data_IF_985873010950
#
_entry.id   IF_985873010950
#
_cell.length_a   1.000
_cell.length_b   1.000
_cell.length_c   1.000
_cell.angle_alpha   90.00
_cell.angle_beta   90.00
_cell.angle_gamma   90.00
#
_symmetry.space_group_name_H-M   'P 1'
#
loop_
_entity.id
_entity.type
_entity.pdbx_description
1 polymer ?
#
# COMPACT_ATOMS: atom_id res chain seq x y z
N UNK A 1 -31.22 -1.00 10.50
CA UNK A 1 -29.91 -1.03 9.77
C UNK A 1 -29.00 0.58 10.16
N UNK A 2 -27.77 -0.08 9.53
CA UNK A 2 -26.33 0.86 10.34
C UNK A 2 -26.39 1.03 8.89
N UNK A 3 -25.47 2.24 8.42
CA UNK A 3 -24.19 2.04 7.49
C UNK A 3 -22.89 2.33 7.72
N UNK A 4 -22.41 1.44 7.35
CA UNK A 4 -21.12 1.85 7.34
C UNK A 4 -20.37 2.57 6.23
N UNK A 5 -18.88 3.13 6.40
CA UNK A 5 -18.24 4.14 5.63
C UNK A 5 -16.68 3.60 6.18
N UNK A 6 -16.07 4.02 4.74
CA UNK A 6 -14.73 3.94 4.58
C UNK A 6 -14.38 5.16 4.00
N UNK A 7 -13.91 5.92 4.80
CA UNK A 7 -13.74 7.40 4.57
C UNK A 7 -11.95 7.15 4.29
N UNK A 8 -11.35 8.14 3.05
CA UNK A 8 -9.94 8.45 3.18
C UNK A 8 -9.68 9.97 2.38
N UNK A 9 -8.54 10.51 2.92
CA UNK A 9 -8.88 12.17 2.37
C UNK A 9 -6.96 12.29 2.10
N UNK A 10 -6.49 12.03 1.27
CA UNK A 10 -4.80 12.47 1.17
C UNK A 10 -4.49 13.00 0.14
N UNK A 11 -3.39 13.96 -0.05
CA UNK A 11 -3.27 14.62 -1.16
C UNK A 11 -1.51 13.89 -1.29
N UNK A 12 -1.89 13.71 -2.72
CA UNK A 12 -0.22 13.34 -3.22
C UNK A 12 0.50 14.16 -4.33
N UNK A 13 1.86 14.76 -4.84
CA UNK A 13 2.32 15.20 -5.56
C UNK A 13 3.11 14.52 -6.09
N UNK A 14 2.58 14.69 -7.63
CA UNK A 14 3.04 13.96 -9.03
C UNK A 14 3.42 14.69 -10.08
N UNK A 15 4.32 13.76 -11.25
CA UNK A 15 4.51 15.07 -12.38
C UNK A 15 3.62 15.01 -13.23
N UNK A 16 3.99 16.16 -14.04
CA UNK A 16 2.48 16.49 -14.91
C UNK A 16 2.37 14.93 -15.65
N UNK A 17 3.05 13.78 -16.09
CA UNK A 17 2.43 13.44 -17.12
C UNK A 17 1.36 12.54 -16.16
N UNK A 18 2.18 11.90 -14.82
CA UNK A 18 1.27 11.47 -14.38
C UNK A 18 -0.63 11.74 -13.78
N UNK A 19 -0.10 13.06 -13.39
CA UNK A 19 -1.10 13.79 -13.36
C UNK A 19 -2.34 14.00 -14.47
N UNK A 20 -1.83 13.66 -16.02
CA UNK A 20 -2.77 13.62 -17.34
C UNK A 20 -3.28 12.22 -17.26
N UNK A 21 -2.67 11.17 -16.63
CA UNK A 21 -2.97 9.80 -16.60
C UNK A 21 -4.18 10.01 -15.04
N UNK A 22 -3.76 10.36 -14.58
CA UNK A 22 -5.00 10.80 -12.82
C UNK A 22 -6.51 11.86 -13.51
N UNK A 23 -5.88 12.32 -14.69
CA UNK A 23 -7.38 13.35 -15.04
C UNK A 23 -8.42 12.40 -15.85
N UNK A 24 -7.80 11.17 -16.99
CA UNK A 24 -8.27 10.31 -17.79
C UNK A 24 -9.00 9.26 -16.68
N UNK A 25 -8.62 9.40 -15.42
CA UNK A 25 -9.58 8.25 -15.12
C UNK A 25 -11.36 7.65 -14.85
N UNK A 26 -11.87 8.98 -14.59
CA UNK A 26 -13.42 9.14 -14.57
C UNK A 26 -13.46 8.78 -15.90
N UNK A 27 -12.66 9.30 -17.48
CA UNK A 27 -13.55 9.32 -18.63
C UNK A 27 -13.14 7.01 -18.94
N UNK A 28 -12.18 6.81 -18.13
CA UNK A 28 -11.81 5.64 -18.22
C UNK A 28 -13.20 4.72 -17.92
N UNK A 29 -14.03 5.11 -16.66
CA UNK A 29 -14.90 4.70 -16.26
C UNK A 29 -16.25 4.69 -16.97
N UNK A 30 -16.26 6.12 -17.31
CA UNK A 30 -17.77 6.20 -18.59
C UNK A 30 -17.53 5.59 -19.65
N UNK A 31 -16.11 4.79 -19.90
CA UNK A 31 -16.44 3.76 -21.22
C UNK A 31 -16.60 2.41 -21.05
N UNK A 32 -15.81 2.07 -19.29
CA UNK A 32 -16.80 0.55 -18.76
C UNK A 32 -17.85 0.87 -18.58
N UNK A 33 -18.79 1.95 -18.22
CA UNK A 33 -19.95 1.91 -17.96
C UNK A 33 -21.02 1.50 -19.12
N UNK A 34 -20.45 2.32 -20.48
CA UNK A 34 -21.29 2.55 -21.66
C UNK A 34 -21.16 0.87 -22.21
N UNK A 35 -22.65 0.29 -21.95
CA UNK A 35 -23.34 -1.37 -22.52
C UNK A 35 -22.94 -0.59 -23.89
N UNK A 36 -23.10 0.34 -24.52
CA UNK A 36 -23.94 0.82 -26.06
C UNK A 36 -22.21 0.65 -26.70
N UNK A 37 -21.08 0.40 -26.30
CA UNK A 37 -19.98 1.00 -27.35
C UNK A 37 -19.87 -0.66 -27.76
N UNK A 38 -19.44 -1.12 -29.33
CA UNK A 38 -19.25 -2.09 -29.45
C UNK A 38 -17.10 -1.85 -29.33
N UNK A 39 -17.04 -2.88 -29.47
CA UNK A 39 -15.54 -3.51 -29.51
C UNK A 39 -14.17 -2.29 -30.35
N UNK A 40 -14.65 -2.16 -31.63
CA UNK A 40 -14.22 -1.28 -31.83
C UNK A 40 -13.96 -0.02 -31.31
N UNK A 41 -15.08 0.76 -31.25
CA UNK A 41 -15.61 2.23 -30.43
C UNK A 41 -14.88 1.95 -29.08
N UNK A 42 -15.02 0.99 -28.08
CA UNK A 42 -14.01 0.99 -26.74
C UNK A 42 -13.04 0.91 -27.04
N UNK A 43 -12.02 -0.04 -27.94
CA UNK A 43 -11.09 0.31 -28.37
C UNK A 43 -10.15 1.49 -28.69
N UNK A 44 -11.30 2.62 -29.90
CA UNK A 44 -11.31 3.78 -30.05
C UNK A 44 -10.77 4.74 -28.94
N UNK A 45 -11.97 4.35 -27.89
CA UNK A 45 -11.86 4.89 -26.58
C UNK A 45 -10.65 4.58 -25.88
N UNK A 46 -10.84 3.84 -25.53
CA UNK A 46 -9.03 3.31 -24.64
C UNK A 46 -8.31 4.42 -25.56
N UNK A 47 -7.50 4.06 -27.03
CA UNK A 47 -6.59 4.92 -27.47
C UNK A 47 -6.74 6.32 -27.94
N UNK A 48 -8.30 7.07 -27.34
CA UNK A 48 -7.53 8.34 -26.78
C UNK A 48 -7.75 8.89 -25.71
N UNK A 49 -7.73 7.89 -24.73
CA UNK A 49 -6.88 8.34 -23.23
C UNK A 49 -5.26 8.65 -23.62
N UNK A 50 -5.13 8.14 -24.32
CA UNK A 50 -3.31 8.64 -25.13
C UNK A 50 -2.18 7.34 -24.23
N UNK A 51 -1.12 7.51 -24.75
CA UNK A 51 0.15 6.68 -24.21
C UNK A 51 0.40 6.47 -23.21
N UNK A 52 -0.12 7.59 -22.32
CA UNK A 52 0.41 7.43 -20.72
C UNK A 52 -0.15 7.16 -19.80
N UNK A 53 -1.46 6.27 -20.21
CA UNK A 53 -2.75 6.10 -19.70
C UNK A 53 -2.51 4.11 -19.97
N UNK A 54 -2.21 3.86 -21.14
CA UNK A 54 -1.61 2.69 -21.86
C UNK A 54 -0.77 2.40 -20.98
N UNK A 55 0.32 2.97 -20.76
CA UNK A 55 1.65 2.89 -20.55
C UNK A 55 1.27 2.58 -18.51
N UNK A 56 0.72 3.78 -18.17
CA UNK A 56 0.19 2.88 -16.96
C UNK A 56 -1.06 1.33 -16.31
N UNK A 57 -1.39 0.99 -17.87
CA UNK A 57 -2.42 0.21 -17.39
C UNK A 57 -2.61 -0.57 -19.24
N UNK A 58 -1.28 -1.19 -19.07
CA UNK A 58 -1.18 -1.86 -20.22
C UNK A 58 -2.22 -3.38 -20.75
N UNK A 59 -2.94 -3.59 -21.57
CA UNK A 59 -4.25 -4.01 -22.07
C UNK A 59 -3.40 -5.98 -21.90
N UNK A 60 -3.79 -6.24 -20.87
CA UNK A 60 -3.49 -8.00 -20.54
C UNK A 60 -3.98 -8.83 -21.40
N UNK A 61 -5.52 -8.92 -21.91
CA UNK A 61 -6.19 -9.51 -22.78
C UNK A 61 -6.51 -8.96 -24.27
N UNK A 62 -7.57 -9.59 -24.91
CA UNK A 62 -8.17 -9.13 -26.09
C UNK A 62 -9.26 -7.65 -25.75
N UNK A 63 -9.14 -7.20 -24.29
CA UNK A 63 -10.34 -6.45 -23.82
C UNK A 63 -9.01 -5.39 -23.95
N UNK A 64 -9.21 -4.06 -24.41
CA UNK A 64 -8.54 -2.61 -23.98
C UNK A 64 -8.32 -2.28 -22.66
N UNK A 65 -9.34 -2.10 -22.26
CA UNK A 65 -9.22 -1.94 -20.42
C UNK A 65 -9.11 -3.04 -19.11
N UNK A 66 -8.57 -4.18 -19.90
CA UNK A 66 -8.00 -5.29 -19.06
C UNK A 66 -7.76 -4.87 -18.05
N UNK A 67 -5.77 -4.09 -18.53
CA UNK A 67 -5.17 -3.93 -17.43
C UNK A 67 -5.53 -2.90 -16.06
N UNK A 68 -6.50 -1.90 -16.85
CA UNK A 68 -6.53 -0.88 -15.88
C UNK A 68 -8.13 -1.80 -15.23
N UNK A 69 -8.68 -2.49 -15.75
CA UNK A 69 -9.80 -3.33 -14.72
C UNK A 69 -9.17 -4.59 -13.52
N UNK A 70 -7.51 -4.30 -13.79
CA UNK A 70 -6.99 -5.00 -12.86
C UNK A 70 -6.80 -4.59 -11.31
N UNK A 71 -7.13 -3.31 -11.43
CA UNK A 71 -7.02 -2.32 -9.73
C UNK A 71 -8.50 -2.15 -9.37
N UNK A 72 -9.49 -3.02 -9.72
CA UNK A 72 -10.60 -2.93 -9.09
C UNK A 72 -10.49 -4.56 -8.69
N UNK A 73 -11.29 -4.83 -7.20
CA UNK A 73 -11.40 -5.98 -6.46
C UNK A 73 -12.83 -6.68 -7.18
N UNK A 74 -13.53 -5.90 -7.83
CA UNK A 74 -14.54 -6.64 -8.94
C UNK A 74 -14.56 -6.13 -10.14
N UNK A 75 -14.15 -6.65 -11.10
CA UNK A 75 -13.81 -6.31 -12.49
C UNK A 75 -15.04 -6.80 -13.37
N UNK A 76 -15.88 -7.51 -12.79
CA UNK A 76 -17.45 -7.52 -13.36
C UNK A 76 -18.12 -5.99 -13.19
N UNK A 77 -17.72 -5.32 -12.03
CA UNK A 77 -18.39 -4.05 -11.91
C UNK A 77 -17.68 -2.96 -11.40
N UNK A 78 -16.42 -2.62 -11.88
CA UNK A 78 -15.68 -1.38 -11.90
C UNK A 78 -16.19 -0.06 -11.25
N UNK A 79 -15.81 -0.22 -10.26
CA UNK A 79 -16.35 0.88 -9.25
C UNK A 79 -15.29 2.43 -8.69
N UNK A 80 -15.06 3.70 -8.95
CA UNK A 80 -14.59 4.15 -8.12
C UNK A 80 -15.06 4.53 -6.90
N UNK A 81 -14.84 4.47 -5.95
CA UNK A 81 -15.57 4.39 -4.55
C UNK A 81 -14.95 5.85 -4.06
N UNK A 82 -13.81 6.63 -4.67
CA UNK A 82 -13.35 7.44 -4.35
C UNK A 82 -13.31 8.78 -5.69
N UNK A 83 -13.33 10.10 -5.44
CA UNK A 83 -12.69 10.74 -6.34
C UNK A 83 -11.15 10.89 -6.04
N UNK A 84 -11.19 11.67 -7.39
CA UNK A 84 -9.44 11.90 -8.01
C UNK A 84 -9.79 13.75 -8.16
N UNK A 85 -9.49 14.21 -7.72
CA UNK A 85 -9.27 15.82 -7.85
C UNK A 85 -7.93 16.07 -8.45
N UNK A 86 -7.39 16.68 -9.78
CA UNK A 86 -5.90 16.88 -9.91
C UNK A 86 -6.36 18.46 -10.20
N UNK A 87 -5.25 19.14 -9.35
CA UNK A 87 -4.90 20.50 -9.35
C UNK A 87 -4.31 21.05 -10.68
N UNK A 88 -4.97 22.11 -11.07
CA UNK A 88 -4.42 23.28 -12.12
C UNK A 88 -2.85 23.03 -11.93
N UNK A 89 -2.00 22.69 -13.45
CA UNK A 89 -0.71 22.56 -13.54
C UNK A 89 -0.16 24.40 -13.52
N UNK A 90 0.44 23.95 -12.50
CA UNK A 90 1.16 25.58 -12.23
C UNK A 90 2.84 25.86 -12.98
N UNK A 91 3.44 26.20 -12.35
CA UNK A 91 4.73 26.88 -12.81
C UNK A 91 6.01 25.89 -12.36
N UNK A 92 5.08 24.94 -11.06
CA UNK A 92 5.64 23.84 -10.53
C UNK A 92 6.09 22.78 -11.36
N UNK A 93 7.25 22.04 -10.93
CA UNK A 93 7.86 20.67 -11.43
C UNK A 93 6.51 19.46 -10.95
N UNK A 94 5.87 19.92 -9.85
CA UNK A 94 4.95 18.23 -9.78
C UNK A 94 3.25 19.35 -9.87
N UNK A 95 2.70 18.27 -9.79
CA UNK A 95 0.85 18.85 -9.58
C UNK A 95 0.50 18.20 -8.06
N UNK A 96 -0.22 18.84 -7.85
CA UNK A 96 -1.13 18.44 -6.41
C UNK A 96 -2.43 17.44 -6.98
N UNK A 97 -2.52 16.03 -6.12
CA UNK A 97 -4.05 15.99 -6.44
C UNK A 97 -3.98 15.17 -4.92
N UNK A 98 -5.18 15.40 -4.95
CA UNK A 98 -6.14 14.97 -3.77
C UNK A 98 -7.30 13.75 -4.35
N UNK A 99 -6.88 12.73 -3.31
CA UNK A 99 -7.97 11.56 -3.35
C UNK A 99 -8.53 11.77 -2.47
N UNK A 100 -9.87 11.21 -2.51
CA UNK A 100 -10.79 11.39 -1.03
C UNK A 100 -12.60 10.86 -1.27
N UNK A 101 -13.15 10.21 -0.30
CA UNK A 101 -14.67 9.81 -0.48
C UNK A 101 -14.74 9.33 0.74
N UNK A 102 -16.24 9.26 1.48
CA UNK A 102 -16.97 8.24 2.48
C UNK A 102 -17.02 6.71 2.02
N UNK A 103 -16.77 6.50 1.30
CA UNK A 103 -17.18 4.91 0.30
C UNK A 103 -15.72 4.31 -0.53
N UNK A 104 -14.50 5.04 -0.12
CA UNK A 104 -13.66 4.64 -0.59
C UNK A 104 -12.93 2.97 -0.57
N UNK A 105 -13.14 2.93 -2.04
CA UNK A 105 -12.13 1.15 -2.08
C UNK A 105 -10.88 1.40 -1.78
N UNK A 106 -10.60 0.64 -0.79
CA UNK A 106 -8.83 1.43 -0.28
C UNK A 106 -7.43 0.18 -1.35
N UNK A 107 -8.55 -0.45 -1.51
CA UNK A 107 -7.19 -1.45 -2.84
C UNK A 107 -7.34 -0.77 -4.31
N UNK A 108 -8.29 -0.87 -4.66
CA UNK A 108 -7.92 -0.05 -5.67
C UNK A 108 -7.64 1.54 -5.73
N UNK A 109 -7.81 2.10 -4.85
CA UNK A 109 -6.96 3.74 -4.63
C UNK A 109 -5.59 3.45 -4.80
N UNK A 110 -5.20 2.64 -3.76
CA UNK A 110 -3.59 1.90 -3.68
C UNK A 110 -3.20 1.46 -4.77
N UNK A 111 -3.62 0.51 -5.88
CA UNK A 111 -3.47 0.08 -7.08
C UNK A 111 -3.67 1.03 -8.31
N UNK A 112 -4.26 2.29 -8.47
CA UNK A 112 -4.45 3.30 -8.95
C UNK A 112 -2.92 4.01 -9.10
N UNK A 113 -2.50 4.16 -7.19
CA UNK A 113 -1.53 5.09 -7.49
C UNK A 113 -0.26 4.11 -7.45
N UNK A 114 -0.20 3.37 -7.37
CA UNK A 114 1.16 2.10 -7.39
C UNK A 114 1.25 2.11 -9.23
N UNK A 115 0.03 2.31 -9.79
CA UNK A 115 0.25 1.90 -10.86
C UNK A 115 0.90 3.25 -11.79
N UNK A 116 -0.22 4.65 -11.85
CA UNK A 116 -0.35 6.09 -12.34
C UNK A 116 0.69 7.45 -11.62
N UNK A 117 1.23 6.87 -10.48
CA UNK A 117 1.92 7.97 -9.90
C UNK A 117 2.94 7.28 -9.12
N UNK A 118 3.85 6.49 -9.51
CA UNK A 118 5.28 6.04 -9.59
C UNK A 118 6.07 7.42 -9.05
N UNK A 119 6.51 8.12 -9.25
CA UNK A 119 6.96 8.89 -8.98
C UNK A 119 7.24 9.63 -7.30
N UNK A 120 5.92 9.18 -6.72
CA UNK A 120 5.32 9.45 -5.42
C UNK A 120 6.01 8.16 -4.21
N UNK A 121 6.21 7.20 -5.09
CA UNK A 121 6.26 6.00 -4.37
C UNK A 121 7.78 5.95 -3.54
N UNK A 122 7.95 5.79 -2.34
CA UNK A 122 7.00 4.92 -1.58
C UNK A 122 5.84 6.09 -1.30
N UNK A 123 4.67 5.60 -1.05
CA UNK A 123 3.81 6.27 -0.24
C UNK A 123 3.12 5.59 0.52
N UNK A 124 2.29 6.33 1.33
CA UNK A 124 1.55 5.58 2.31
C UNK A 124 0.03 6.61 2.70
N UNK A 125 -1.59 6.29 3.18
CA UNK A 125 -2.23 7.13 3.55
C UNK A 125 -2.89 6.00 4.55
N UNK A 126 -3.65 6.83 5.43
CA UNK A 126 -5.13 6.47 6.45
C UNK A 126 -6.31 6.34 5.78
N UNK A 127 -6.96 5.32 6.34
CA UNK A 127 -8.45 5.43 6.37
C UNK A 127 -9.20 4.89 7.61
N UNK A 128 -10.28 5.45 7.58
CA UNK A 128 -11.14 5.46 8.91
C UNK A 128 -12.45 4.10 8.02
N UNK A 129 -12.80 3.31 9.07
CA UNK A 129 -13.87 2.90 9.31
C UNK A 129 -15.23 3.34 10.20
N UNK A 130 -16.26 3.81 9.74
CA UNK A 130 -17.07 4.73 10.43
C UNK A 130 -18.17 3.63 10.62
N UNK A 131 -19.25 3.84 11.48
CA UNK A 131 -20.95 3.67 11.34
C UNK A 131 -22.08 4.77 11.72
N UNK A 132 -22.76 4.84 11.29
CA UNK A 132 -24.14 6.33 11.33
C UNK A 132 -24.87 5.34 12.52
N UNK A 133 -24.05 4.43 13.64
CA UNK A 133 -24.64 4.02 14.97
C UNK A 133 -23.86 3.94 15.68
N UNK A 134 -23.59 4.05 17.22
CA UNK A 134 -22.50 3.65 17.78
C UNK A 134 -22.80 2.09 18.54
N UNK A 135 -22.29 1.13 17.62
CA UNK A 135 -22.41 -0.34 17.99
C UNK A 135 -20.98 -0.51 18.10
N UNK A 136 -20.54 -1.25 19.31
CA UNK A 136 -19.74 -2.22 19.76
C UNK A 136 -19.14 -2.64 18.77
N UNK A 137 -17.67 -2.44 18.49
CA UNK A 137 -17.05 -3.29 16.97
C UNK A 137 -16.96 -2.67 15.24
N UNK A 138 -17.76 -1.49 15.35
CA UNK A 138 -18.68 -0.89 13.80
C UNK A 138 -17.53 0.26 13.57
N UNK A 139 -16.38 0.68 14.81
CA UNK A 139 -15.22 1.72 14.12
C UNK A 139 -14.08 1.25 14.53
N UNK A 140 -13.15 1.55 13.30
CA UNK A 140 -11.86 0.89 13.48
C UNK A 140 -11.21 2.12 12.35
N UNK A 141 -10.44 1.91 11.55
CA UNK A 141 -8.94 1.90 10.21
C UNK A 141 -8.28 1.11 10.15
N UNK A 142 -7.17 2.08 9.16
CA UNK A 142 -5.64 1.62 9.14
C UNK A 142 -5.08 2.39 8.44
N UNK A 143 -3.71 1.76 7.70
CA UNK A 143 -3.02 2.43 6.99
C UNK A 143 -2.98 1.65 5.69
N UNK A 144 -2.45 1.93 4.38
CA UNK A 144 -1.78 1.57 3.23
C UNK A 144 -0.19 2.12 3.07
N UNK A 145 0.63 1.10 2.85
CA UNK A 145 1.79 1.57 2.87
C UNK A 145 1.96 1.07 0.81
N UNK A 146 2.61 1.61 -0.12
CA UNK A 146 2.70 1.46 -1.60
C UNK A 146 4.08 1.60 -1.72
N UNK A 147 4.53 0.44 -2.41
CA UNK A 147 5.80 0.26 -2.78
C UNK A 147 5.94 0.13 -4.13
N UNK A 148 6.98 0.41 -5.04
CA UNK A 148 7.07 -0.01 -6.72
C UNK A 148 6.47 -1.44 -6.67
N UNK A 149 6.70 -2.83 -5.78
CA UNK A 149 6.69 -3.72 -6.21
C UNK A 149 5.41 -4.53 -5.13
N UNK A 150 4.96 -3.99 -4.17
CA UNK A 150 4.01 -4.53 -3.28
C UNK A 150 3.20 -3.34 -2.51
N UNK A 151 2.15 -3.62 -2.15
CA UNK A 151 0.99 -2.81 -1.35
C UNK A 151 0.75 -4.10 -0.24
N UNK A 152 1.08 -3.11 0.89
CA UNK A 152 0.99 -3.30 2.21
C UNK A 152 0.29 -2.70 3.08
N UNK A 153 -1.71 -3.53 4.00
CA UNK A 153 -2.20 -3.54 4.63
C UNK A 153 -2.35 -3.31 5.61
N UNK A 154 -2.43 -2.53 6.93
CA UNK A 154 -2.62 -2.65 7.98
C UNK A 154 -4.04 -2.30 8.61
N UNK A 155 -4.07 -2.93 9.75
CA UNK A 155 -6.04 -2.27 10.35
C UNK A 155 -5.86 -2.02 11.93
N UNK A 156 -6.48 -1.19 12.69
CA UNK A 156 -6.19 -0.60 13.90
C UNK A 156 -7.00 -2.32 14.78
N UNK A 157 -7.82 -2.86 14.14
CA UNK A 157 -8.37 -4.28 14.74
C UNK A 157 -7.21 -5.04 14.40
N UNK A 158 -6.75 -5.68 13.64
CA UNK A 158 -5.32 -6.60 13.50
C UNK A 158 -3.94 -5.84 14.79
N UNK A 159 -3.77 -4.36 14.82
CA UNK A 159 -2.91 -3.69 15.83
C UNK A 159 -3.72 -4.14 17.10
N UNK A 160 -4.88 -3.80 17.53
CA UNK A 160 -5.37 -3.83 18.89
C UNK A 160 -5.55 -5.63 19.20
N UNK A 161 -5.95 -6.53 18.14
CA UNK A 161 -5.87 -8.26 18.29
C UNK A 161 -3.94 -8.03 18.98
N UNK A 162 -3.18 -7.58 18.43
CA UNK A 162 -1.68 -7.84 18.73
C UNK A 162 -1.39 -7.65 20.27
N UNK A 163 -1.82 -6.19 20.36
CA UNK A 163 -1.82 -5.75 21.89
C UNK A 163 -2.36 -6.23 23.27
N UNK A 164 -3.66 -7.35 22.52
CA UNK A 164 -4.64 -7.95 23.60
C UNK A 164 -3.40 -8.93 23.73
N UNK A 165 -3.00 -9.94 22.95
CA UNK A 165 -2.78 -10.81 22.93
C UNK A 165 -1.05 -11.05 23.55
N UNK A 166 -0.45 -9.85 23.23
CA UNK A 166 0.81 -9.78 23.74
C UNK A 166 1.15 -9.90 25.39
N UNK A 167 2.10 -11.28 25.79
CA UNK A 167 2.21 -11.22 27.16
C UNK A 167 3.32 -10.48 27.49
N UNK A 168 2.99 -10.61 28.61
CA UNK A 168 4.26 -9.11 29.60
C UNK A 168 5.79 -9.42 29.08
N UNK A 169 6.47 -8.81 28.60
CA UNK A 169 7.74 -9.38 28.18
C UNK A 169 7.84 -9.33 26.96
N UNK A 170 7.10 -9.61 26.37
CA UNK A 170 7.02 -9.96 24.69
C UNK A 170 7.96 -8.77 23.85
N UNK A 171 8.68 -8.66 23.01
CA UNK A 171 9.21 -7.80 22.05
C UNK A 171 8.07 -7.25 21.31
N UNK A 172 7.74 -5.70 21.77
CA UNK A 172 6.89 -5.42 20.16
C UNK A 172 7.10 -5.19 19.01
N UNK A 173 8.47 -5.33 18.51
CA UNK A 173 9.05 -5.30 17.44
C UNK A 173 9.90 -6.61 16.99
N UNK A 174 9.51 -7.82 17.68
CA UNK A 174 9.96 -8.82 17.51
C UNK A 174 11.76 -9.00 18.09
N UNK A 175 11.77 -10.51 18.16
CA UNK A 175 13.53 -10.41 18.34
C UNK A 175 14.70 -10.25 17.05
N UNK A 176 15.67 -10.64 17.39
CA UNK A 176 16.71 -10.43 16.82
C UNK A 176 18.10 -10.75 17.29
N UNK A 177 18.77 -11.56 16.43
CA UNK A 177 20.21 -11.99 17.15
C UNK A 177 21.12 -11.63 16.90
N UNK A 178 21.99 -11.05 18.01
CA UNK A 178 22.90 -10.07 17.80
C UNK A 178 24.67 -10.73 18.23
N UNK A 179 25.71 -10.35 17.91
CA UNK A 179 27.17 -11.01 18.65
C UNK A 179 28.02 -10.13 18.99
N UNK A 180 28.70 -10.27 19.71
CA UNK A 180 30.02 -9.00 20.16
C UNK A 180 31.03 -9.38 19.07
N UNK A 181 31.34 -7.67 18.53
CA UNK A 181 32.72 -7.73 18.02
C UNK A 181 33.80 -7.18 18.12
N UNK A 182 34.91 -7.17 18.51
CA UNK A 182 36.11 -6.33 18.88
C UNK A 182 36.21 -4.93 18.49
N UNK A 183 36.01 -4.74 16.94
CA UNK A 183 36.22 -3.85 16.27
C UNK A 183 35.17 -3.33 15.81
N UNK A 184 33.87 -3.63 15.58
CA UNK A 184 32.94 -3.27 15.23
C UNK A 184 31.51 -3.28 16.27
N UNK A 185 31.99 -3.78 17.22
CA UNK A 185 30.77 -3.51 18.25
C UNK A 185 29.53 -4.57 18.42
N UNK A 186 28.43 -4.21 18.30
CA UNK A 186 27.44 -5.40 17.94
C UNK A 186 26.97 -5.79 16.56
N UNK A 187 26.95 -6.62 15.86
CA UNK A 187 26.48 -7.30 14.80
C UNK A 187 25.27 -7.97 15.01
N UNK A 188 24.41 -7.97 14.15
CA UNK A 188 23.33 -8.56 14.13
C UNK A 188 23.12 -9.23 12.95
N UNK A 189 22.40 -10.46 13.05
CA UNK A 189 22.10 -11.64 11.87
C UNK A 189 21.32 -11.35 10.94
N UNK A 190 21.55 -11.46 9.62
CA UNK A 190 20.86 -11.78 8.58
C UNK A 190 21.13 -13.05 8.09
N UNK A 191 19.90 -14.14 7.95
CA UNK A 191 19.76 -15.00 7.58
C UNK A 191 20.07 -15.28 6.36
N UNK A 192 20.57 -14.55 4.80
CA UNK A 192 20.95 -14.97 3.73
C UNK A 192 22.35 -14.01 3.91
N UNK A 193 22.77 -13.58 4.69
CA UNK A 193 23.89 -12.51 4.16
C UNK A 193 25.17 -12.73 5.83
N UNK A 194 24.77 -13.05 6.72
CA UNK A 194 25.26 -13.79 7.69
C UNK A 194 25.27 -12.15 8.90
N UNK A 195 26.41 -12.19 9.88
CA UNK A 195 26.49 -10.76 10.60
C UNK A 195 26.86 -9.67 10.20
N UNK A 196 25.96 -8.27 10.49
CA UNK A 196 25.90 -7.24 10.03
C UNK A 196 25.62 -6.22 10.36
N UNK A 197 25.07 -4.96 10.05
CA UNK A 197 24.42 -4.19 10.52
C UNK A 197 23.00 -4.53 10.80
N UNK A 198 22.12 -3.45 11.90
CA UNK A 198 20.89 -3.67 12.56
C UNK A 198 19.95 -3.52 11.62
N UNK A 199 20.21 -2.65 10.39
CA UNK A 199 19.22 -1.82 9.37
C UNK A 199 19.11 -3.02 8.63
N UNK A 200 19.66 -4.49 8.22
CA UNK A 200 19.81 -5.43 7.28
C UNK A 200 19.39 -6.86 8.33
N UNK A 201 19.32 -6.73 9.79
CA UNK A 201 19.06 -7.88 10.55
C UNK A 201 17.85 -8.66 10.31
N UNK A 202 17.59 -9.56 10.04
CA UNK A 202 16.60 -10.61 9.86
C UNK A 202 15.72 -10.33 11.59
N UNK A 203 14.88 -10.12 11.27
CA UNK A 203 13.71 -9.98 12.79
C UNK A 203 13.22 -11.30 12.57
N UNK A 204 12.61 -12.12 13.85
CA UNK A 204 12.16 -13.17 13.91
C UNK A 204 10.71 -12.95 15.14
N UNK A 205 9.68 -13.26 14.67
CA UNK A 205 8.72 -13.74 15.54
C UNK A 205 8.86 -14.59 16.67
N UNK A 206 8.95 -14.53 18.05
CA UNK A 206 9.13 -15.45 18.57
C UNK A 206 8.51 -16.92 18.79
N UNK A 207 7.84 -17.06 18.29
CA UNK A 207 7.26 -18.75 17.56
C UNK A 207 8.61 -18.81 16.98
N UNK A 208 9.34 -18.00 15.93
CA UNK A 208 10.53 -18.12 14.59
C UNK A 208 11.89 -18.67 15.86
N UNK A 209 12.01 -17.45 16.94
CA UNK A 209 13.17 -17.58 17.57
C UNK A 209 13.35 -18.75 18.60
N UNK A 210 11.59 -19.89 18.87
CA UNK A 210 11.75 -20.26 20.23
C UNK A 210 12.23 -22.25 19.27
N UNK A 211 12.11 -21.69 18.10
CA UNK A 211 12.65 -23.10 17.07
C UNK A 211 13.86 -22.97 16.18
N UNK A 212 14.76 -21.52 16.30
CA UNK A 212 15.70 -21.14 15.13
C UNK A 212 16.64 -21.42 16.48
N UNK A 213 17.42 -22.18 15.95
CA UNK A 213 19.06 -22.39 16.17
C UNK A 213 20.07 -21.30 16.06
N UNK A 214 20.81 -20.75 17.00
CA UNK A 214 21.57 -19.98 17.16
C UNK A 214 22.58 -20.31 16.47
N UNK A 215 23.51 -18.95 15.49
CA UNK A 215 24.15 -19.43 13.98
C UNK A 215 25.42 -19.86 15.07
N UNK A 216 26.82 -20.11 14.51
CA UNK A 216 27.64 -19.99 15.03
C UNK A 216 28.86 -18.80 14.68
N UNK A 217 29.02 -18.13 15.90
CA UNK A 217 30.16 -17.36 15.69
C UNK A 217 31.51 -17.23 16.69
N UNK A 218 32.51 -16.26 16.50
CA UNK A 218 33.28 -16.28 17.41
C UNK A 218 33.02 -15.98 19.03
N UNK A 219 31.96 -14.77 19.29
CA UNK A 219 31.40 -14.99 20.49
C UNK A 219 30.08 -15.30 20.51
N UNK A 220 29.44 -15.77 21.42
CA UNK A 220 28.27 -16.26 21.51
C UNK A 220 27.41 -15.60 21.10
N UNK A 221 26.51 -15.85 20.03
CA UNK A 221 25.39 -15.14 19.70
C UNK A 221 23.89 -15.01 21.09
N UNK A 222 23.51 -13.92 20.94
CA UNK A 222 22.36 -13.90 21.60
C UNK A 222 20.92 -13.43 21.12
N UNK A 223 19.86 -13.52 21.82
CA UNK A 223 18.87 -13.07 21.41
C UNK A 223 18.35 -11.77 22.06
N UNK A 224 18.39 -10.72 21.13
CA UNK A 224 17.96 -9.28 21.81
C UNK A 224 16.23 -9.04 21.06
N UNK A 225 15.48 -8.38 21.99
CA UNK A 225 14.53 -7.72 21.44
C UNK A 225 14.77 -6.70 20.77
N UNK A 226 14.16 -6.40 19.97
CA UNK A 226 14.26 -5.68 18.63
C UNK A 226 14.00 -4.26 18.93
N UNK A 227 14.80 -3.11 19.04
CA UNK A 227 14.80 -1.34 19.79
C UNK A 227 13.53 -1.04 18.89
N UNK A 228 12.95 0.15 19.89
CA UNK A 228 11.79 1.12 18.73
C UNK A 228 12.72 1.47 17.75
N UNK A 229 11.83 1.37 16.53
CA UNK A 229 12.09 2.97 15.50
C UNK A 229 12.37 3.99 16.24
N UNK A 230 13.70 4.29 16.06
CA UNK A 230 13.82 5.97 16.22
C UNK A 230 12.43 6.90 15.53
N UNK A 231 11.64 7.61 16.30
CA UNK A 231 10.68 8.35 15.72
C UNK A 231 11.49 10.03 14.53
#
# INVERSE_FOLDING_TARGET
MANHFTKASFTLAVTPAEADVLRQIDDAIEALDDTSLDPDQRAARFAALGPGFEAAFPPTDEEPFSGFLEIFPDPDCPRLGFTVQVDPAGDDETVGVWIHGDQVDIEAAAALIQAAARSTLPFAFEYALDCGRMRPGEFGGGFVVIREDDIEFASSARGLEKALTRRVGEPENGMIIATRDAEEGLLFWNSKTGFGSLETATVFSEAEAANYDLPIANDQPEWLAMPAPLA
#
